data_IF_303416020343
#
_entry.id   IF_303416020343
#
_cell.length_a   1.000
_cell.length_b   1.000
_cell.length_c   1.000
_cell.angle_alpha   90.00
_cell.angle_beta   90.00
_cell.angle_gamma   90.00
#
_symmetry.space_group_name_H-M   'P 1'
#
loop_
_entity.id
_entity.type
_entity.pdbx_description
1 polymer ?
#
# COMPACT_ATOMS: atom_id res chain seq x y z
N UNK A 1 48.96 -25.81 -41.34
CA UNK A 1 47.78 -25.20 -40.88
C UNK A 1 46.95 -25.85 -39.92
N UNK A 2 47.04 -25.47 -38.69
CA UNK A 2 46.53 -26.11 -37.37
C UNK A 2 44.71 -25.62 -37.31
N UNK A 3 43.94 -26.41 -37.21
CA UNK A 3 42.59 -26.44 -36.86
C UNK A 3 42.46 -26.88 -35.46
N UNK A 4 41.94 -25.80 -34.88
CA UNK A 4 41.86 -26.13 -33.55
C UNK A 4 40.87 -26.96 -32.90
N UNK A 5 41.03 -28.04 -32.06
CA UNK A 5 40.28 -28.97 -31.54
C UNK A 5 38.96 -28.10 -30.53
N UNK A 6 37.57 -28.46 -30.72
CA UNK A 6 36.22 -28.15 -29.83
C UNK A 6 36.50 -28.62 -28.57
N UNK A 7 36.72 -27.91 -27.79
CA UNK A 7 36.91 -28.34 -26.23
C UNK A 7 35.67 -29.16 -25.32
N UNK A 8 35.75 -30.50 -25.34
CA UNK A 8 35.06 -31.14 -24.97
C UNK A 8 34.03 -30.75 -23.90
N UNK A 9 32.82 -30.09 -23.90
CA UNK A 9 32.15 -30.01 -22.63
C UNK A 9 32.14 -31.13 -21.69
N UNK A 10 32.65 -30.44 -19.90
CA UNK A 10 32.27 -31.18 -18.99
C UNK A 10 30.93 -31.77 -19.03
N UNK A 11 30.65 -33.07 -18.41
CA UNK A 11 29.32 -33.29 -17.97
C UNK A 11 28.77 -32.81 -17.00
N UNK A 12 28.11 -31.95 -16.86
CA UNK A 12 26.99 -31.09 -15.35
C UNK A 12 26.91 -32.28 -14.68
N UNK A 13 27.43 -32.43 -13.76
CA UNK A 13 27.10 -33.46 -12.49
C UNK A 13 25.62 -32.91 -12.20
N UNK A 14 24.90 -34.38 -12.76
CA UNK A 14 23.18 -34.61 -12.76
C UNK A 14 23.06 -34.91 -11.21
N UNK A 15 23.31 -34.33 -10.40
CA UNK A 15 22.74 -34.69 -8.70
C UNK A 15 21.45 -34.94 -8.91
N UNK A 16 21.05 -36.15 -8.65
CA UNK A 16 19.10 -36.75 -8.62
C UNK A 16 18.47 -35.63 -8.32
N UNK A 17 17.65 -35.10 -9.42
CA UNK A 17 16.76 -34.72 -9.20
C UNK A 17 15.64 -36.21 -8.35
N UNK A 18 15.55 -35.45 -7.04
CA UNK A 18 14.26 -36.67 -6.66
C UNK A 18 13.32 -35.59 -7.03
N UNK A 19 12.53 -36.03 -8.06
CA UNK A 19 11.36 -36.12 -8.35
C UNK A 19 10.04 -36.46 -7.33
N UNK A 20 10.54 -36.44 -5.69
CA UNK A 20 9.52 -36.42 -4.91
C UNK A 20 8.76 -35.73 -4.60
N UNK A 21 7.54 -35.88 -4.81
CA UNK A 21 6.52 -34.82 -4.37
C UNK A 21 6.79 -33.73 -3.07
N UNK A 22 7.14 -32.90 -2.68
CA UNK A 22 7.14 -32.34 -1.51
C UNK A 22 5.73 -32.43 -0.68
N UNK A 23 6.12 -32.63 0.48
CA UNK A 23 5.82 -33.37 1.73
C UNK A 23 4.62 -31.67 1.65
N UNK A 24 3.90 -31.76 2.40
CA UNK A 24 2.94 -30.80 3.04
C UNK A 24 3.97 -29.38 3.90
N UNK A 25 4.79 -30.65 4.72
CA UNK A 25 5.73 -29.37 5.56
C UNK A 25 6.46 -28.72 4.78
N UNK A 26 6.93 -29.40 4.06
CA UNK A 26 8.38 -29.11 3.33
C UNK A 26 7.83 -27.40 2.34
N UNK A 27 6.45 -27.91 2.06
CA UNK A 27 5.76 -26.92 1.17
C UNK A 27 5.73 -25.57 1.87
N UNK A 28 5.27 -26.05 3.13
CA UNK A 28 5.37 -24.28 4.05
C UNK A 28 6.30 -24.16 4.60
N UNK A 29 7.40 -24.72 4.22
CA UNK A 29 8.39 -24.51 5.26
C UNK A 29 9.50 -22.98 3.54
N UNK A 30 8.79 -23.75 2.65
CA UNK A 30 9.40 -23.17 0.69
C UNK A 30 8.38 -22.08 1.37
N UNK A 31 7.35 -22.07 1.09
CA UNK A 31 6.38 -20.60 1.38
C UNK A 31 6.89 -19.62 1.99
N UNK A 32 7.27 -19.61 3.11
CA UNK A 32 7.83 -18.82 4.33
C UNK A 32 8.84 -17.97 3.66
N UNK A 33 10.22 -19.12 3.22
CA UNK A 33 11.43 -18.66 2.64
C UNK A 33 11.22 -18.09 1.28
N UNK A 34 10.43 -18.29 0.53
CA UNK A 34 10.27 -18.09 -0.33
C UNK A 34 9.52 -16.35 -0.43
N UNK A 35 8.71 -16.40 0.69
CA UNK A 35 8.03 -14.65 1.03
C UNK A 35 9.15 -14.02 1.16
N UNK A 36 9.90 -14.61 2.79
CA UNK A 36 11.43 -14.01 3.04
C UNK A 36 11.87 -13.30 2.11
N UNK A 37 12.42 -14.41 0.86
CA UNK A 37 13.65 -13.65 0.16
C UNK A 37 12.73 -12.97 -1.38
N UNK A 38 11.54 -12.70 -1.39
CA UNK A 38 10.73 -11.87 -2.16
C UNK A 38 10.95 -10.98 -1.53
N UNK A 39 10.30 -10.67 -0.32
CA UNK A 39 10.96 -9.54 0.24
C UNK A 39 12.28 -8.64 0.57
N UNK A 40 12.93 -9.48 0.97
CA UNK A 40 14.55 -9.42 -0.29
C UNK A 40 14.94 -9.40 -1.63
N UNK A 41 13.64 -9.06 -1.88
CA UNK A 41 14.30 -8.39 -3.54
C UNK A 41 14.69 -9.46 -4.85
N UNK A 42 14.59 -10.67 -4.22
CA UNK A 42 14.96 -11.83 -5.15
C UNK A 42 14.44 -12.47 -5.82
N UNK A 43 14.69 -12.27 -7.48
CA UNK A 43 13.73 -12.53 -8.28
C UNK A 43 13.16 -14.30 -8.64
N UNK A 44 12.00 -14.60 -9.16
CA UNK A 44 11.55 -15.66 -8.90
C UNK A 44 12.53 -16.69 -9.85
N UNK A 45 13.44 -16.21 -10.83
CA UNK A 45 14.71 -17.10 -10.86
C UNK A 45 15.96 -17.31 -10.08
N UNK A 46 16.49 -16.07 -9.32
CA UNK A 46 17.16 -16.51 -8.13
C UNK A 46 16.93 -17.05 -6.86
N UNK A 47 15.60 -17.22 -6.47
CA UNK A 47 14.81 -18.02 -5.66
C UNK A 47 14.93 -19.44 -6.26
N UNK A 48 14.62 -19.47 -7.16
CA UNK A 48 14.97 -21.12 -7.58
C UNK A 48 15.69 -21.78 -7.98
N UNK A 49 16.79 -20.85 -8.14
CA UNK A 49 18.20 -21.19 -8.39
C UNK A 49 18.91 -21.63 -6.54
N UNK A 50 18.46 -20.45 -5.49
CA UNK A 50 19.26 -20.57 -4.40
C UNK A 50 17.95 -21.92 -3.62
N UNK A 51 17.10 -22.55 -4.05
CA UNK A 51 16.49 -23.47 -3.11
C UNK A 51 16.61 -24.82 -4.27
N UNK A 52 16.82 -24.76 -5.43
CA UNK A 52 16.92 -26.18 -6.36
C UNK A 52 15.59 -26.38 -7.02
N UNK A 53 14.60 -25.17 -6.80
CA UNK A 53 13.55 -25.66 -7.36
C UNK A 53 13.03 -25.10 -8.79
N UNK A 54 11.99 -25.04 -9.34
CA UNK A 54 12.07 -24.73 -10.60
C UNK A 54 10.97 -23.17 -10.36
N UNK A 55 11.43 -22.46 -11.42
CA UNK A 55 10.89 -21.03 -11.34
C UNK A 55 9.51 -21.03 -11.18
N UNK A 56 8.93 -21.93 -12.30
CA UNK A 56 7.28 -22.58 -11.93
C UNK A 56 6.53 -22.99 -10.62
N UNK A 57 7.46 -23.76 -10.13
CA UNK A 57 7.04 -23.82 -8.54
C UNK A 57 7.08 -22.85 -7.79
N UNK A 58 8.16 -22.10 -7.66
CA UNK A 58 8.14 -20.46 -6.75
C UNK A 58 7.15 -19.63 -7.25
N UNK A 59 6.76 -19.23 -8.41
CA UNK A 59 5.21 -18.65 -9.04
C UNK A 59 3.87 -19.38 -8.37
N UNK A 60 3.80 -21.04 -8.47
CA UNK A 60 2.74 -21.71 -8.42
C UNK A 60 2.65 -21.57 -6.61
N UNK A 61 3.50 -21.64 -5.94
CA UNK A 61 3.66 -21.26 -4.44
C UNK A 61 3.11 -20.13 -3.79
N UNK A 62 3.95 -18.98 -4.73
CA UNK A 62 3.51 -17.13 -4.29
C UNK A 62 1.71 -17.29 -4.90
N UNK A 63 1.07 -17.83 -6.00
CA UNK A 63 -0.32 -18.21 -5.57
C UNK A 63 -1.09 -18.66 -5.15
N UNK A 64 -0.62 -19.77 -4.86
CA UNK A 64 -1.29 -20.84 -3.64
C UNK A 64 -1.27 -20.14 -2.10
N UNK A 65 -0.01 -18.65 -1.74
CA UNK A 65 0.29 -17.98 -0.65
C UNK A 65 -0.82 -16.80 -0.92
N UNK A 66 -0.87 -16.13 -2.19
CA UNK A 66 -1.97 -15.47 -2.51
C UNK A 66 -3.59 -15.46 -2.15
N UNK A 67 -3.81 -17.08 -2.76
CA UNK A 67 -5.09 -17.78 -2.84
C UNK A 67 -5.51 -17.91 -1.34
N UNK A 68 -4.43 -18.58 -0.49
CA UNK A 68 -4.88 -18.66 1.03
C UNK A 68 -4.92 -17.27 1.33
N UNK A 69 -3.97 -16.28 1.26
CA UNK A 69 -4.46 -14.94 1.66
C UNK A 69 -5.71 -14.18 1.79
N UNK A 70 -6.10 -14.55 0.17
CA UNK A 70 -7.26 -13.99 -0.30
C UNK A 70 -8.41 -14.39 0.21
N UNK A 71 -8.50 -15.81 0.32
CA UNK A 71 -9.63 -16.44 0.92
C UNK A 71 -10.06 -16.36 2.58
N UNK A 72 -8.41 -15.76 3.37
CA UNK A 72 -8.80 -15.69 4.71
C UNK A 72 -8.95 -15.10 4.62
N UNK A 73 -8.82 -13.36 4.04
CA UNK A 73 -9.04 -12.24 3.94
C UNK A 73 -10.89 -12.28 3.68
N UNK A 74 -11.54 -12.89 3.20
CA UNK A 74 -12.90 -12.80 2.86
C UNK A 74 -13.90 -13.65 3.70
N UNK A 75 -12.98 -14.29 4.89
CA UNK A 75 -13.71 -14.78 5.75
C UNK A 75 -13.43 -14.20 7.01
N UNK A 76 -13.23 -13.30 7.19
CA UNK A 76 -13.56 -11.94 8.22
C UNK A 76 -14.94 -10.96 7.96
N UNK A 77 -15.94 -11.78 8.89
CA UNK A 77 -17.35 -10.83 8.72
C UNK A 77 -17.42 -9.02 9.19
N UNK A 78 -16.19 -8.75 10.02
CA UNK A 78 -16.36 -7.28 9.86
C UNK A 78 -14.75 -6.44 9.58
N UNK A 79 -13.74 -7.06 8.14
CA UNK A 79 -12.81 -6.92 8.00
C UNK A 79 -12.94 -5.55 6.80
N UNK A 80 -14.18 -5.60 6.24
CA UNK A 80 -14.87 -4.53 5.44
C UNK A 80 -14.59 -2.72 5.32
N UNK A 81 -13.83 -2.44 6.11
CA UNK A 81 -14.12 -0.97 6.14
C UNK A 81 -14.56 -0.05 5.17
N UNK A 82 -16.11 0.42 5.29
CA UNK A 82 -17.01 1.29 4.23
C UNK A 82 -16.44 2.88 4.90
N UNK A 83 -15.13 2.99 3.97
CA UNK A 83 -14.58 4.05 3.91
C UNK A 83 -15.70 5.29 3.58
N UNK A 84 -16.34 5.53 3.09
CA UNK A 84 -16.96 6.54 2.52
C UNK A 84 -17.94 7.04 4.24
N UNK A 85 -18.37 5.84 4.91
CA UNK A 85 -18.71 6.21 6.37
C UNK A 85 -18.16 6.85 7.38
N UNK A 86 -17.11 6.21 7.69
CA UNK A 86 -15.73 6.40 8.14
C UNK A 86 -15.46 8.27 7.69
N UNK A 87 -15.48 8.76 6.11
CA UNK A 87 -15.09 9.75 5.75
C UNK A 87 -16.40 10.66 6.03
N UNK A 88 -17.70 10.14 6.49
CA UNK A 88 -18.45 10.99 6.56
C UNK A 88 -18.55 11.15 8.09
N UNK A 89 -18.06 10.31 8.93
CA UNK A 89 -18.30 10.24 10.42
C UNK A 89 -17.04 11.16 10.94
N UNK A 90 -16.09 11.31 10.03
CA UNK A 90 -14.34 12.04 10.41
C UNK A 90 -14.88 13.95 9.83
N UNK A 91 -15.45 13.80 9.03
CA UNK A 91 -16.19 15.40 8.50
C UNK A 91 -17.23 15.75 9.22
N UNK A 92 -17.84 15.13 10.37
CA UNK A 92 -19.53 15.58 10.60
C UNK A 92 -19.07 16.13 12.16
N UNK A 93 -19.79 17.52 12.10
CA UNK A 93 -19.60 18.68 13.35
C UNK A 93 -20.57 18.32 14.35
N UNK A 94 -21.37 17.20 14.75
CA UNK A 94 -21.91 16.45 15.50
C UNK A 94 -20.82 16.49 16.63
N UNK A 95 -21.31 16.15 17.92
CA UNK A 95 -20.89 15.99 19.05
C UNK A 95 -20.25 14.56 18.92
N UNK A 96 -18.83 14.87 19.22
CA UNK A 96 -18.35 13.75 18.75
C UNK A 96 -17.76 12.68 19.80
N UNK A 97 -18.38 11.54 20.17
CA UNK A 97 -17.92 10.76 21.08
C UNK A 97 -16.58 10.48 21.01
N UNK A 98 -15.45 10.69 21.85
CA UNK A 98 -13.72 10.76 21.73
C UNK A 98 -13.69 8.68 21.32
N UNK A 99 -14.07 7.81 21.77
CA UNK A 99 -14.21 6.90 21.56
C UNK A 99 -14.48 6.40 19.76
N UNK A 100 -15.44 6.72 19.66
CA UNK A 100 -15.76 6.84 18.15
C UNK A 100 -15.18 7.49 16.84
N UNK A 101 -14.36 8.64 17.46
CA UNK A 101 -13.50 9.89 16.70
C UNK A 101 -12.18 8.84 16.47
N UNK A 102 -11.74 8.45 17.44
CA UNK A 102 -10.73 7.00 17.37
C UNK A 102 -10.66 6.35 17.05
N UNK A 103 -12.36 5.40 16.49
CA UNK A 103 -12.20 4.31 16.00
C UNK A 103 -12.45 4.98 14.28
N UNK A 104 -13.16 5.49 14.06
CA UNK A 104 -13.03 6.36 12.68
C UNK A 104 -11.90 6.45 12.21
N UNK A 105 -10.94 7.04 12.87
CA UNK A 105 -9.61 7.80 12.61
C UNK A 105 -8.73 6.12 12.00
N UNK A 106 -8.51 5.31 13.12
CA UNK A 106 -7.45 4.48 12.84
C UNK A 106 -8.46 3.23 12.04
N UNK A 107 -9.49 3.23 11.67
CA UNK A 107 -9.73 2.59 10.56
C UNK A 107 -9.75 3.31 9.24
N UNK A 108 -9.67 4.76 9.23
CA UNK A 108 -9.11 5.26 8.01
C UNK A 108 -7.70 5.73 7.78
N UNK A 109 -6.96 5.43 8.82
CA UNK A 109 -5.54 5.06 8.96
C UNK A 109 -5.34 4.14 7.96
N UNK A 110 -5.82 2.59 8.58
CA UNK A 110 -5.68 1.25 8.05
C UNK A 110 -5.97 1.13 6.45
N UNK A 111 -7.24 1.54 6.00
CA UNK A 111 -7.86 2.15 4.82
C UNK A 111 -6.65 2.43 3.91
N UNK A 112 -5.74 3.91 4.28
CA UNK A 112 -5.31 4.44 3.23
C UNK A 112 -4.01 3.72 2.92
N UNK A 113 -3.05 2.58 3.95
CA UNK A 113 -2.32 1.70 3.80
C UNK A 113 -2.75 0.73 2.98
N UNK A 114 -4.15 0.11 3.15
CA UNK A 114 -4.25 -1.11 2.43
C UNK A 114 -5.44 -0.98 2.11
N UNK A 115 -6.10 -0.13 0.92
CA UNK A 115 -7.38 0.10 0.48
C UNK A 115 -7.59 -1.06 -0.25
N UNK A 116 -7.01 -2.20 -0.75
CA UNK A 116 -7.75 -3.46 -1.59
C UNK A 116 -7.31 -4.47 -0.46
N UNK A 117 -6.87 -4.32 0.55
CA UNK A 117 -6.87 -6.06 1.35
C UNK A 117 -7.21 -5.84 2.41
N UNK A 118 -8.66 -6.00 2.56
CA UNK A 118 -9.69 -5.97 3.79
C UNK A 118 -8.76 -7.21 5.32
N UNK A 119 -8.30 -7.89 4.70
CA UNK A 119 -7.47 -8.39 5.55
C UNK A 119 -6.93 -8.01 6.98
N UNK A 120 -6.00 -6.91 6.54
CA UNK A 120 -4.96 -6.15 7.16
C UNK A 120 -5.65 -4.82 7.69
N UNK A 121 -7.12 -4.53 7.64
CA UNK A 121 -7.43 -3.58 8.18
C UNK A 121 -7.73 -3.53 9.77
N UNK A 122 -8.44 -4.50 10.02
CA UNK A 122 -8.48 -5.36 11.42
C UNK A 122 -7.17 -5.22 12.50
N UNK A 123 -6.69 -6.01 12.06
CA UNK A 123 -5.25 -6.48 12.87
C UNK A 123 -4.21 -4.88 12.46
N UNK A 124 -4.76 -3.60 11.52
CA UNK A 124 -3.58 -2.63 11.78
C UNK A 124 -4.47 -1.41 12.93
N UNK A 125 -5.94 -1.53 12.76
CA UNK A 125 -6.62 -1.11 13.63
C UNK A 125 -5.95 -1.67 14.86
N UNK A 126 -6.21 -2.34 15.38
CA UNK A 126 -6.06 -2.95 16.52
C UNK A 126 -4.59 -2.52 17.01
N UNK A 127 -3.38 -2.66 16.50
CA UNK A 127 -2.42 -1.84 16.47
C UNK A 127 -2.20 -0.46 16.90
N UNK A 128 -2.69 -0.01 16.40
CA UNK A 128 -3.32 1.77 16.48
C UNK A 128 -4.17 1.98 17.58
N UNK A 129 -4.82 1.17 17.91
CA UNK A 129 -5.67 1.60 18.90
C UNK A 129 -4.94 0.86 20.48
N UNK A 130 -4.22 0.15 20.39
CA UNK A 130 -3.61 -0.58 21.81
C UNK A 130 -1.78 0.15 21.68
N UNK A 131 -1.75 0.76 20.64
CA UNK A 131 -0.44 1.58 20.74
C UNK A 131 -0.69 2.82 21.23
N UNK A 132 -1.85 3.39 20.73
CA UNK A 132 -2.41 4.64 21.07
C UNK A 132 -2.35 4.38 22.62
N UNK A 133 -3.03 3.68 22.88
CA UNK A 133 -3.62 3.07 24.54
C UNK A 133 -2.07 3.47 25.48
N UNK A 134 -1.62 2.42 25.01
CA UNK A 134 -0.21 2.21 25.87
C UNK A 134 0.46 3.54 25.56
N UNK A 135 0.79 4.42 24.58
CA UNK A 135 1.20 5.50 24.62
C UNK A 135 0.39 6.80 26.12
N UNK A 136 -0.48 6.82 25.43
CA UNK A 136 -1.41 7.77 25.90
C UNK A 136 -1.72 7.45 27.63
N UNK A 137 -2.32 6.48 27.89
CA UNK A 137 -2.54 5.68 29.18
C UNK A 137 -1.89 5.10 29.60
N UNK A 138 -0.64 5.02 29.85
CA UNK A 138 0.07 3.29 30.24
C UNK A 138 -0.43 2.16 29.80
N UNK A 139 -1.76 2.17 29.51
CA UNK A 139 -2.42 0.68 29.96
C UNK A 139 -1.81 -0.49 29.67
N UNK A 140 -1.62 -1.55 29.60
CA UNK A 140 -1.03 -2.72 29.56
C UNK A 140 -2.11 -3.70 29.28
N UNK A 141 -3.47 -3.88 30.30
CA UNK A 141 -4.53 -4.77 29.76
C UNK A 141 -5.29 -4.05 29.79
N UNK A 142 -6.14 -4.63 28.90
CA UNK A 142 -7.51 -4.43 28.34
C UNK A 142 -8.44 -3.83 29.36
N UNK A 143 -8.66 -4.39 30.59
CA UNK A 143 -9.15 -3.95 31.78
C UNK A 143 -8.94 -2.41 32.39
N UNK A 144 -7.95 -1.58 31.59
CA UNK A 144 -6.79 -0.75 32.25
C UNK A 144 -7.60 0.28 31.15
N UNK A 145 -7.91 0.24 30.41
CA UNK A 145 -8.77 0.94 29.55
C UNK A 145 -10.24 2.11 29.92
N UNK A 146 -10.43 3.11 29.57
CA UNK A 146 -11.94 3.49 29.50
C UNK A 146 -12.44 2.69 28.77
N UNK A 147 -13.68 3.04 29.07
CA UNK A 147 -15.13 2.38 28.29
C UNK A 147 -15.36 1.93 26.96
N UNK A 148 -15.14 3.36 26.55
CA UNK A 148 -15.03 3.73 24.73
C UNK A 148 -14.14 2.88 24.05
N UNK A 149 -12.90 3.01 24.56
CA UNK A 149 -11.57 2.22 23.87
C UNK A 149 -11.59 0.57 24.21
N UNK A 150 -12.41 -0.15 25.50
CA UNK A 150 -12.38 -0.47 25.76
C UNK A 150 -13.30 -1.82 24.83
N UNK A 151 -14.52 -0.85 24.72
CA UNK A 151 -15.77 -1.78 23.87
C UNK A 151 -14.78 -1.40 22.22
N UNK A 152 -14.52 -0.81 21.62
CA UNK A 152 -13.52 -0.82 20.55
C UNK A 152 -12.72 -1.73 20.41
N UNK A 153 -11.99 -2.14 21.62
CA UNK A 153 -11.29 -3.60 21.66
C UNK A 153 -12.04 -4.94 21.30
N UNK A 154 -12.85 -4.84 22.35
CA UNK A 154 -13.70 -5.92 22.41
C UNK A 154 -14.56 -6.14 20.99
N UNK A 155 -14.68 -5.24 20.09
CA UNK A 155 -15.47 -5.75 18.91
C UNK A 155 -15.05 -6.30 18.02
N UNK A 156 -13.28 -6.27 18.10
CA UNK A 156 -12.49 -6.47 16.77
C UNK A 156 -11.53 -7.19 17.00
N UNK A 157 -11.06 -7.39 18.47
CA UNK A 157 -10.37 -8.08 19.13
C UNK A 157 -10.79 -9.79 19.16
N UNK A 158 -10.77 -10.44 18.52
CA UNK A 158 -11.36 -11.96 18.33
C UNK A 158 -9.99 -13.17 18.65
N UNK A 159 -10.50 -13.99 19.27
CA UNK A 159 -9.41 -15.01 19.33
C UNK A 159 -8.96 -15.80 18.03
N UNK A 160 -9.23 -15.37 16.68
CA UNK A 160 -8.55 -15.83 15.29
C UNK A 160 -7.73 -14.85 15.32
N UNK A 161 -7.93 -13.69 15.72
CA UNK A 161 -7.32 -12.69 15.30
C UNK A 161 -6.13 -12.70 16.13
N UNK A 162 -6.06 -12.77 17.58
CA UNK A 162 -4.99 -13.88 18.08
C UNK A 162 -4.10 -14.47 18.20
N UNK A 163 -4.91 -15.47 17.28
CA UNK A 163 -4.36 -16.41 16.84
C UNK A 163 -3.04 -16.30 15.49
N UNK A 164 -3.89 -15.35 14.88
CA UNK A 164 -3.32 -15.22 13.63
C UNK A 164 -2.28 -14.23 13.77
N UNK A 165 -1.79 -13.48 14.53
CA UNK A 165 -1.09 -12.34 15.42
C UNK A 165 0.37 -13.37 16.05
N UNK A 166 -0.29 -14.09 16.69
CA UNK A 166 0.86 -15.40 17.31
C UNK A 166 1.46 -16.22 16.37
N UNK A 167 1.30 -16.85 14.69
CA UNK A 167 1.11 -17.47 14.44
C UNK A 167 2.89 -17.02 13.24
N UNK A 168 3.89 -18.00 13.66
CA UNK A 168 5.13 -17.74 13.03
C UNK A 168 4.92 -17.67 11.54
N UNK A 169 3.88 -17.59 11.02
CA UNK A 169 3.41 -17.51 9.00
C UNK A 169 3.02 -15.81 9.36
N UNK A 170 4.00 -14.88 9.78
CA UNK A 170 3.98 -14.01 10.44
C UNK A 170 3.50 -12.87 8.76
N UNK A 171 2.76 -13.20 7.99
CA UNK A 171 2.26 -12.56 6.87
C UNK A 171 0.87 -11.41 7.22
N UNK A 172 0.93 -11.76 8.38
CA UNK A 172 -0.81 -11.12 8.77
C UNK A 172 -0.26 -9.84 10.28
N UNK A 173 0.70 -9.84 10.00
CA UNK A 173 1.55 -8.47 10.91
C UNK A 173 1.27 -7.14 10.14
N UNK A 174 0.43 -6.47 9.88
CA UNK A 174 0.25 -5.13 9.23
C UNK A 174 1.64 -4.68 9.20
N UNK A 175 2.52 -4.55 7.93
CA UNK A 175 3.84 -4.04 8.42
C UNK A 175 3.65 -2.23 8.21
N UNK A 176 3.92 -1.51 9.46
CA UNK A 176 3.59 0.11 9.11
C UNK A 176 4.91 0.22 9.31
N UNK A 177 6.06 -0.31 8.98
CA UNK A 177 7.24 0.18 8.37
C UNK A 177 7.09 0.20 6.92
N UNK A 178 7.63 1.47 6.04
CA UNK A 178 7.55 1.04 4.62
C UNK A 178 8.53 0.45 4.37
N UNK A 179 8.27 -0.72 3.31
CA UNK A 179 9.10 -1.92 3.18
C UNK A 179 10.05 -0.46 2.39
N UNK A 180 11.29 0.02 2.89
CA UNK A 180 12.12 0.45 2.31
C UNK A 180 12.80 -0.61 1.09
N UNK A 181 12.32 -0.71 -0.16
CA UNK A 181 12.60 -1.08 -0.96
C UNK A 181 13.89 -0.88 -1.28
N UNK A 182 14.94 -1.71 -1.08
CA UNK A 182 16.13 -2.20 -0.65
C UNK A 182 17.42 -1.17 -1.50
N UNK A 183 16.90 -0.65 -2.68
CA UNK A 183 17.27 0.26 -3.41
C UNK A 183 16.66 1.88 -3.47
N UNK A 184 15.73 2.01 -2.52
CA UNK A 184 14.75 3.10 -2.13
C UNK A 184 14.75 3.76 -1.07
N UNK A 185 15.52 5.41 -1.10
CA UNK A 185 14.95 5.89 -0.41
C UNK A 185 13.60 6.54 0.01
N UNK A 186 12.82 6.20 -0.37
CA UNK A 186 11.72 6.85 -1.16
C UNK A 186 10.10 6.11 -0.02
N UNK A 187 9.42 6.73 0.64
CA UNK A 187 8.46 6.30 1.17
C UNK A 187 6.98 6.22 0.30
N UNK A 188 6.08 5.34 0.91
CA UNK A 188 5.45 5.00 -0.48
C UNK A 188 4.79 6.00 -0.58
N UNK A 189 4.46 7.00 0.52
CA UNK A 189 3.77 8.26 0.39
C UNK A 189 4.22 9.25 -0.52
N UNK A 190 5.54 9.21 -0.64
CA UNK A 190 6.59 10.20 -1.56
C UNK A 190 6.55 9.94 -3.09
N UNK A 191 6.47 8.36 -3.20
CA UNK A 191 6.58 7.83 -4.42
C UNK A 191 5.34 8.33 -5.37
N UNK A 192 3.96 7.74 -4.42
CA UNK A 192 2.96 7.95 -5.40
C UNK A 192 1.73 9.29 -5.41
N UNK A 193 2.75 10.04 -3.99
CA UNK A 193 2.34 11.35 -4.30
C UNK A 193 3.23 11.97 -5.50
N UNK A 194 4.61 12.19 -5.88
CA UNK A 194 5.25 12.53 -6.98
C UNK A 194 4.39 12.17 -8.29
N UNK A 195 3.90 10.64 -8.21
CA UNK A 195 3.37 10.12 -9.68
C UNK A 195 2.29 11.32 -9.87
N UNK A 196 1.29 11.73 -8.57
CA UNK A 196 0.28 12.50 -8.97
C UNK A 196 0.39 14.10 -9.66
N UNK A 197 1.54 14.57 -8.43
CA UNK A 197 2.10 15.75 -8.83
C UNK A 197 2.53 15.93 -10.41
N UNK A 198 3.00 14.98 -11.07
CA UNK A 198 3.30 14.64 -12.50
C UNK A 198 2.20 14.96 -13.21
N UNK A 199 0.98 14.22 -12.92
CA UNK A 199 0.27 13.97 -14.20
C UNK A 199 -0.69 15.19 -13.68
N UNK A 200 -0.71 16.48 -12.09
CA UNK A 200 -1.30 17.23 -12.00
C UNK A 200 -0.74 18.60 -12.67
N UNK A 201 0.70 18.39 -12.48
CA UNK A 201 1.39 19.88 -13.53
C UNK A 201 1.65 19.52 -14.49
N UNK A 202 1.71 18.85 -15.68
CA UNK A 202 1.69 18.92 -17.03
C UNK A 202 0.52 18.38 -17.32
N UNK A 203 -0.68 19.46 -17.29
CA UNK A 203 -1.99 19.05 -17.40
C UNK A 203 -2.15 19.32 -19.08
N UNK A 204 -2.62 18.63 -19.77
CA UNK A 204 -2.82 18.37 -21.41
C UNK A 204 -3.40 19.56 -21.84
N UNK A 205 -3.07 20.09 -22.41
CA UNK A 205 -4.18 21.23 -23.26
C UNK A 205 -5.44 20.77 -23.29
N UNK A 206 -6.27 21.46 -22.89
CA UNK A 206 -8.10 20.35 -22.86
C UNK A 206 -8.50 20.75 -24.11
N UNK A 207 -7.97 20.95 -25.63
CA UNK A 207 -8.08 20.52 -26.90
C UNK A 207 -7.39 19.24 -27.38
N UNK A 208 -6.30 18.64 -26.30
CA UNK A 208 -5.70 17.61 -27.38
C UNK A 208 -5.79 16.56 -26.23
N UNK A 209 -7.14 15.77 -26.67
CA UNK A 209 -7.45 14.14 -26.30
C UNK A 209 -6.69 13.55 -26.29
N UNK A 210 -5.23 13.14 -27.42
CA UNK A 210 -4.28 12.98 -27.65
C UNK A 210 -3.28 12.29 -26.75
N UNK A 211 -3.12 13.68 -25.93
CA UNK A 211 -2.09 13.68 -24.88
C UNK A 211 -2.65 13.23 -23.26
N UNK A 212 -3.59 12.76 -22.88
CA UNK A 212 -3.80 12.15 -22.08
C UNK A 212 -2.93 10.89 -21.51
N UNK A 213 -2.75 10.97 -20.52
CA UNK A 213 -1.56 10.48 -20.05
C UNK A 213 -2.04 8.41 -19.65
N UNK A 214 -1.77 7.63 -20.02
CA UNK A 214 -1.51 6.18 -19.85
C UNK A 214 -0.80 5.32 -19.42
N UNK A 215 -1.51 4.45 -18.55
CA UNK A 215 -1.07 3.40 -17.71
C UNK A 215 0.15 2.91 -18.29
N UNK A 216 0.17 2.73 -19.73
CA UNK A 216 2.02 2.34 -20.35
C UNK A 216 2.75 3.41 -20.30
N UNK A 217 2.32 4.84 -20.36
CA UNK A 217 3.23 5.80 -20.71
C UNK A 217 3.84 6.16 -18.90
N UNK A 218 2.97 5.75 -17.86
CA UNK A 218 3.14 6.03 -16.40
C UNK A 218 4.19 5.28 -16.24
N UNK A 219 3.69 3.51 -16.39
CA UNK A 219 4.87 2.57 -16.25
C UNK A 219 6.02 2.34 -16.72
N UNK A 220 6.62 3.19 -18.39
CA UNK A 220 7.44 3.41 -18.75
C UNK A 220 8.19 4.13 -17.53
N UNK A 221 7.78 5.49 -16.99
CA UNK A 221 8.46 6.32 -16.29
C UNK A 221 8.73 6.27 -14.62
N UNK A 222 7.86 4.90 -14.21
CA UNK A 222 8.40 4.21 -12.81
C UNK A 222 9.72 3.22 -13.26
N UNK A 223 9.46 2.83 -14.37
CA UNK A 223 10.74 1.43 -14.47
C UNK A 223 11.65 2.68 -14.72
N UNK A 224 12.20 3.46 -15.04
CA UNK A 224 13.31 4.16 -15.47
C UNK A 224 13.58 5.45 -14.20
N UNK A 225 13.01 5.10 -12.63
CA UNK A 225 12.63 6.01 -11.88
C UNK A 225 12.49 7.13 -11.95
N UNK A 226 11.77 8.06 -12.71
CA UNK A 226 11.44 8.95 -12.81
C UNK A 226 10.66 9.60 -11.52
N UNK A 227 10.44 8.83 -10.31
CA UNK A 227 9.39 9.21 -9.58
C UNK A 227 10.44 8.39 -8.59
N UNK A 228 11.69 8.05 -8.49
CA UNK A 228 12.16 7.09 -7.45
C UNK A 228 13.31 5.90 -7.33
N UNK A 229 13.17 4.95 -6.88
CA UNK A 229 14.08 3.87 -7.67
C UNK A 229 13.72 3.75 -9.07
N UNK A 230 14.14 3.13 -10.10
CA UNK A 230 13.73 1.97 -10.98
C UNK A 230 12.96 0.65 -10.57
N UNK A 231 12.04 0.71 -10.36
CA UNK A 231 10.89 -0.29 -10.32
C UNK A 231 10.75 -1.24 -11.97
N UNK A 232 11.32 -2.48 -11.91
CA UNK A 232 10.78 -3.09 -13.12
C UNK A 232 10.04 -4.01 -13.05
N UNK A 233 9.13 -4.28 -14.08
CA UNK A 233 7.94 -4.93 -13.58
C UNK A 233 7.19 -5.15 -14.87
N UNK A 234 6.47 -6.34 -14.71
CA UNK A 234 5.23 -6.67 -15.89
C UNK A 234 4.25 -5.38 -15.82
N UNK A 235 3.57 -5.62 -17.16
CA UNK A 235 2.46 -4.55 -17.40
C UNK A 235 1.57 -4.65 -16.47
N UNK A 236 0.61 -6.33 -16.69
CA UNK A 236 0.18 -6.52 -15.37
C UNK A 236 0.08 -6.53 -14.05
N UNK A 237 1.04 -6.78 -13.96
CA UNK A 237 2.07 -5.99 -12.05
C UNK A 237 1.18 -4.94 -12.09
N UNK A 238 1.78 -3.83 -12.76
CA UNK A 238 1.67 -2.44 -12.87
C UNK A 238 0.43 -2.41 -12.93
N UNK A 239 -0.92 -2.55 -13.79
CA UNK A 239 -1.91 -2.15 -14.00
C UNK A 239 -2.93 -3.07 -12.09
N UNK A 240 -2.20 -3.84 -11.98
CA UNK A 240 -2.80 -4.64 -10.45
C UNK A 240 -2.31 -3.96 -9.42
N UNK A 241 -1.16 -3.55 -9.43
CA UNK A 241 -0.92 -2.17 -8.65
C UNK A 241 -1.99 -1.25 -8.10
N UNK A 242 -2.11 -0.83 -9.68
CA UNK A 242 -2.82 0.50 -9.83
C UNK A 242 -4.06 0.38 -9.51
N UNK A 243 -4.82 -0.62 -9.57
CA UNK A 243 -6.31 -0.58 -9.60
C UNK A 243 -6.43 -0.96 -7.65
N UNK A 244 -5.27 -1.55 -6.88
CA UNK A 244 -5.39 -2.01 -5.84
C UNK A 244 -5.57 -0.56 -4.83
N UNK A 245 -4.30 0.70 -5.31
CA UNK A 245 -4.09 1.49 -4.64
C UNK A 245 -4.38 2.78 -5.34
N UNK A 246 -3.94 2.93 -6.42
CA UNK A 246 -4.52 4.22 -6.53
C UNK A 246 -5.45 4.97 -6.54
N UNK A 247 -6.56 4.27 -5.59
CA UNK A 247 -7.84 5.15 -5.36
C UNK A 247 -7.55 5.89 -3.48
N UNK A 248 -6.22 5.76 -3.24
CA UNK A 248 -5.37 6.37 -2.35
C UNK A 248 -4.64 7.61 -2.14
N UNK A 249 -3.85 7.38 -3.43
CA UNK A 249 -2.87 8.35 -4.29
C UNK A 249 -3.23 9.53 -4.00
N UNK A 250 -4.87 10.39 -4.72
CA UNK A 250 -5.14 11.54 -3.73
C UNK A 250 -4.61 12.06 -2.40
N UNK A 251 -5.18 11.32 -1.45
CA UNK A 251 -5.07 11.54 0.29
C UNK A 251 -3.62 11.77 0.16
N UNK A 252 -2.78 10.56 -0.40
CA UNK A 252 -1.19 10.69 0.26
C UNK A 252 -0.60 12.28 -0.73
N UNK A 253 -0.96 12.36 -2.06
CA UNK A 253 -0.74 13.21 -2.36
C UNK A 253 -1.03 14.85 -1.62
N UNK A 254 -2.32 14.85 -1.15
CA UNK A 254 -2.65 16.56 -0.26
C UNK A 254 -1.87 15.89 1.12
N UNK A 255 -1.33 14.43 1.91
CA UNK A 255 -0.59 14.68 2.68
C UNK A 255 0.39 15.43 2.76
N UNK A 256 1.22 14.55 1.38
CA UNK A 256 2.72 15.25 1.50
C UNK A 256 3.08 16.65 0.98
N UNK A 257 1.80 17.47 0.11
CA UNK A 257 2.08 18.57 0.02
C UNK A 257 0.93 19.92 0.62
N UNK A 258 0.12 19.41 0.69
CA UNK A 258 -1.18 20.32 1.46
C UNK A 258 -2.19 20.06 2.63
N UNK A 259 -1.70 18.89 3.34
CA UNK A 259 -1.54 19.00 4.19
C UNK A 259 -0.63 19.26 5.75
N UNK A 260 -0.75 19.71 6.84
CA UNK A 260 -0.33 20.09 8.18
C UNK A 260 -0.19 18.53 9.09
N UNK A 261 -0.88 17.40 8.54
CA UNK A 261 -0.95 16.58 9.21
C UNK A 261 -0.29 15.29 8.50
N UNK A 262 0.21 14.33 9.19
CA UNK A 262 0.68 12.83 8.72
C UNK A 262 -0.36 12.18 8.91
N UNK A 263 -1.10 11.57 7.82
CA UNK A 263 -1.88 10.42 7.96
C UNK A 263 -1.77 9.13 7.48
N UNK A 264 -0.17 8.94 6.86
CA UNK A 264 0.78 7.80 6.80
C UNK A 264 1.15 7.39 8.59
N UNK A 265 0.64 7.87 9.33
CA UNK A 265 1.31 7.50 10.93
C UNK A 265 1.66 5.66 11.02
N UNK A 266 2.72 5.65 11.44
CA UNK A 266 3.21 4.48 11.99
C UNK A 266 3.13 4.29 13.71
N UNK A 267 2.12 3.30 14.15
CA UNK A 267 1.71 3.47 15.22
C UNK A 267 3.05 2.54 16.40
N UNK A 268 4.38 2.53 15.88
CA UNK A 268 5.34 1.95 16.63
C UNK A 268 6.33 3.23 17.02
N UNK A 269 5.76 4.71 16.45
CA UNK A 269 6.47 5.72 16.04
C UNK A 269 6.49 6.08 18.11
N UNK A 270 7.41 7.41 18.26
CA UNK A 270 7.24 7.38 19.96
C UNK A 270 6.44 8.48 20.19
N UNK A 271 6.02 9.55 19.11
CA UNK A 271 5.43 10.30 19.32
C UNK A 271 3.81 10.30 18.74
N UNK A 272 3.62 8.44 18.04
CA UNK A 272 2.12 8.30 17.78
C UNK A 272 1.17 9.14 18.23
N UNK A 273 1.07 8.80 19.54
CA UNK A 273 -0.18 9.47 20.41
C UNK A 273 -0.40 10.57 20.54
N UNK A 274 0.37 11.41 20.22
CA UNK A 274 0.48 12.88 20.23
C UNK A 274 -0.09 13.04 19.12
N UNK A 275 0.56 12.52 17.87
CA UNK A 275 -0.30 12.59 16.66
C UNK A 275 -1.43 12.68 16.35
N UNK A 276 -2.10 11.54 16.93
CA UNK A 276 -3.56 11.20 17.07
C UNK A 276 -3.95 12.40 17.25
N UNK A 277 -3.88 13.00 19.37
CA UNK A 277 -4.19 13.67 19.72
C UNK A 277 -4.26 15.18 19.08
N UNK A 278 -3.19 15.41 18.17
CA UNK A 278 -3.20 16.68 17.49
C UNK A 278 -4.08 17.07 16.30
N UNK A 279 -4.48 15.32 15.77
CA UNK A 279 -5.25 15.42 14.63
C UNK A 279 -6.41 15.35 14.63
N UNK A 280 -7.26 14.91 15.80
CA UNK A 280 -8.39 14.70 16.63
C UNK A 280 -8.87 16.50 17.49
N UNK A 281 -7.98 16.74 17.89
CA UNK A 281 -7.94 18.06 18.21
C UNK A 281 -8.17 19.18 17.00
N UNK A 282 -7.83 18.99 16.04
CA UNK A 282 -7.93 19.49 14.49
C UNK A 282 -9.22 18.80 13.49
N UNK A 283 -9.41 18.27 14.05
CA UNK A 283 -10.69 17.07 12.86
C UNK A 283 -11.43 18.38 11.70
N UNK A 284 -11.50 19.80 12.09
CA UNK A 284 -12.42 20.95 11.84
C UNK A 284 -11.45 20.83 10.29
N UNK A 285 -10.33 20.64 10.29
CA UNK A 285 -9.80 21.09 8.90
C UNK A 285 -9.66 19.40 8.15
N UNK A 286 -10.56 18.60 8.78
CA UNK A 286 -10.45 17.42 7.68
C UNK A 286 -11.52 17.39 7.24
N UNK A 287 -12.87 18.41 6.47
CA UNK A 287 -13.52 19.17 5.19
C UNK A 287 -12.34 19.64 4.12
N UNK A 288 -11.43 20.62 4.67
CA UNK A 288 -10.69 20.93 3.84
C UNK A 288 -9.58 19.97 3.26
N UNK A 289 -9.36 19.40 4.01
CA UNK A 289 -8.55 18.08 3.57
C UNK A 289 -9.38 17.35 2.54
N UNK A 290 -10.71 16.63 2.86
CA UNK A 290 -11.01 16.06 1.58
C UNK A 290 -11.42 16.91 0.46
N UNK A 291 -11.87 18.41 0.60
CA UNK A 291 -11.88 19.32 -0.59
C UNK A 291 -11.28 19.67 -1.20
N UNK A 292 -9.29 18.88 -0.84
CA UNK A 292 -8.48 19.29 -1.61
C UNK A 292 -8.45 17.63 -2.19
N UNK A 293 -8.47 16.57 -1.93
CA UNK A 293 -8.65 15.13 -1.99
C UNK A 293 -9.78 14.91 -3.33
N UNK A 294 -10.99 15.96 -3.25
CA UNK A 294 -11.83 16.08 -4.50
C UNK A 294 -11.28 16.43 -5.46
N UNK A 295 -10.46 17.73 -5.53
CA UNK A 295 -10.24 18.17 -6.41
C UNK A 295 -9.29 17.22 -7.57
N UNK A 296 -8.38 16.99 -6.76
CA UNK A 296 -7.14 16.19 -7.36
C UNK A 296 -7.81 14.94 -7.72
N UNK A 297 -8.95 14.87 -7.08
CA UNK A 297 -9.58 13.01 -7.84
C UNK A 297 -10.33 13.89 -9.23
N UNK A 298 -10.59 14.92 -9.43
CA UNK A 298 -11.14 15.42 -10.42
C UNK A 298 -10.24 15.82 -11.86
N UNK A 299 -8.83 16.20 -10.95
CA UNK A 299 -7.47 16.42 -12.08
C UNK A 299 -7.86 15.06 -12.37
N UNK A 300 -7.44 13.99 -12.26
CA UNK A 300 -6.75 12.94 -12.60
C UNK A 300 -7.76 12.15 -13.26
N UNK A 301 -9.15 12.63 -13.57
CA UNK A 301 -10.42 12.43 -13.86
C UNK A 301 -10.09 12.69 -15.35
N UNK A 302 -9.69 13.97 -15.63
CA UNK A 302 -9.43 14.57 -16.65
C UNK A 302 -8.01 14.59 -17.64
N UNK A 303 -7.02 14.61 -16.70
CA UNK A 303 -5.61 14.01 -16.86
C UNK A 303 -5.24 12.54 -17.84
N UNK A 304 -5.86 11.73 -17.04
CA UNK A 304 -5.49 10.36 -17.48
C UNK A 304 -6.69 10.26 -18.29
N UNK A 305 -6.25 8.52 -19.06
CA UNK A 305 -7.09 7.88 -19.86
C UNK A 305 -8.39 7.99 -19.27
N UNK A 306 -9.48 7.71 -20.14
CA UNK A 306 -11.02 6.84 -19.34
C UNK A 306 -10.42 5.43 -18.78
N UNK A 307 -9.79 4.32 -19.63
CA UNK A 307 -9.65 3.05 -19.10
C UNK A 307 -8.59 3.02 -17.87
N UNK A 308 -7.80 4.07 -17.73
CA UNK A 308 -7.04 3.84 -16.38
C UNK A 308 -8.00 4.31 -15.65
N UNK A 309 -8.69 5.60 -15.72
CA UNK A 309 -9.49 5.93 -14.49
C UNK A 309 -10.78 5.08 -14.18
N UNK A 310 -10.96 4.04 -14.99
CA UNK A 310 -12.32 2.89 -14.58
C UNK A 310 -11.52 2.65 -14.08
N UNK A 311 -10.51 1.95 -13.73
CA UNK A 311 -10.04 1.18 -12.91
C UNK A 311 -9.68 1.57 -11.30
N UNK A 312 -9.72 2.71 -11.36
CA UNK A 312 -10.08 3.39 -10.14
C UNK A 312 -11.11 3.27 -9.34
N UNK A 313 -11.28 2.78 -8.08
CA UNK A 313 -12.62 2.61 -7.24
C UNK A 313 -12.40 3.50 -5.94
N UNK A 314 -12.68 4.77 -6.57
CA UNK A 314 -12.81 5.86 -5.66
C UNK A 314 -13.67 5.93 -4.94
N UNK A 315 -13.40 6.15 -3.55
CA UNK A 315 -14.49 6.61 -2.72
C UNK A 315 -15.25 7.41 -2.50
N UNK A 316 -16.71 7.11 -2.21
CA UNK A 316 -17.63 8.30 -2.67
C UNK A 316 -17.36 9.09 -1.16
N UNK A 317 -16.98 10.59 -1.53
CA UNK A 317 -16.90 11.62 -0.40
C UNK A 317 -18.10 12.16 0.06
N UNK A 318 -17.97 13.03 1.06
CA UNK A 318 -19.19 13.61 1.52
C UNK A 318 -19.19 14.73 0.68
N UNK A 319 -20.56 15.23 1.50
CA UNK A 319 -21.34 16.22 0.33
C UNK A 319 -20.33 17.84 0.83
N UNK A 320 -20.10 17.86 2.05
CA UNK A 320 -18.86 18.51 2.94
C UNK A 320 -18.13 19.13 1.95
N UNK A 321 -17.16 17.84 0.93
CA UNK A 321 -16.08 17.72 0.76
C UNK A 321 -15.80 18.69 -0.37
N UNK A 322 -16.39 19.67 -1.00
CA UNK A 322 -16.31 20.58 -1.66
C UNK A 322 -14.86 20.47 -2.28
N UNK A 323 -14.75 20.44 -3.92
CA UNK A 323 -13.24 20.79 -4.46
C UNK A 323 -12.93 21.92 -3.94
N UNK A 324 -11.47 21.71 -3.38
CA UNK A 324 -10.59 23.16 -2.85
C UNK A 324 -9.54 22.91 -3.94
N UNK A 325 -9.33 23.74 -4.74
CA UNK A 325 -8.20 23.75 -5.63
C UNK A 325 -6.54 23.78 -5.17
N UNK A 326 -5.92 23.10 -5.86
CA UNK A 326 -4.59 22.68 -5.05
C UNK A 326 -3.61 23.62 -6.08
N UNK A 327 -2.46 24.54 -5.76
CA UNK A 327 -1.39 24.48 -6.45
C UNK A 327 -0.61 23.20 -6.62
N UNK A 328 -0.07 22.60 -7.54
CA UNK A 328 0.33 21.97 -8.20
C UNK A 328 2.18 22.09 -7.55
N UNK A 329 3.34 21.37 -7.09
CA UNK A 329 4.32 21.84 -6.85
C UNK A 329 4.98 21.82 -7.95
N UNK A 330 6.19 22.55 -8.43
CA UNK A 330 7.05 22.20 -9.17
C UNK A 330 7.49 21.21 -9.27
N UNK A 331 7.82 20.44 -10.26
CA UNK A 331 8.45 19.00 -10.86
C UNK A 331 10.25 19.71 -10.66
N UNK A 332 10.54 18.85 -9.66
CA UNK A 332 11.93 18.57 -9.68
C UNK A 332 12.94 18.64 -11.34
N UNK A 333 13.68 19.48 -11.18
CA UNK A 333 14.60 19.49 -12.26
C UNK A 333 15.00 18.04 -13.21
N UNK A 334 15.29 17.07 -12.12
CA UNK A 334 15.44 15.80 -12.27
C UNK A 334 14.67 14.89 -12.59
N UNK A 335 13.11 15.16 -12.11
CA UNK A 335 11.90 14.58 -12.77
C UNK A 335 11.86 15.09 -14.54
N UNK A 336 11.98 16.26 -14.46
CA UNK A 336 11.15 17.10 -15.71
C UNK A 336 12.12 16.64 -16.65
N UNK A 337 13.77 16.84 -16.15
CA UNK A 337 14.63 16.09 -17.86
C UNK A 337 14.53 15.04 -18.12
N UNK A 338 14.21 13.71 -16.81
CA UNK A 338 13.44 12.39 -17.62
C UNK A 338 12.47 12.35 -18.52
N UNK A 339 11.23 13.20 -18.09
CA UNK A 339 9.78 13.00 -18.83
C UNK A 339 10.01 13.67 -20.01
N UNK A 340 10.65 15.15 -20.33
CA UNK A 340 11.19 15.60 -21.37
C UNK A 340 12.22 14.43 -22.17
N UNK A 341 12.80 13.66 -21.87
CA UNK A 341 13.47 12.88 -22.50
C UNK A 341 12.79 11.91 -23.32
N UNK A 342 11.57 11.60 -22.70
CA UNK A 342 10.22 10.29 -23.26
C UNK A 342 9.30 11.30 -24.45
N UNK A 343 9.39 12.84 -24.27
CA UNK A 343 8.56 13.46 -24.98
C UNK A 343 8.73 13.48 -26.25
N UNK A 344 10.14 13.51 -26.82
CA UNK A 344 10.56 13.48 -27.97
C UNK A 344 10.98 12.39 -28.85
#
# INVERSE_FOLDING_TARGET
MHRPRKARKRPIDRRKRTSGRLTPEEKARYLHLISEDFLAEMTATEIARKYGISTASVYRWQRQSDDIQQAMNSAAPNSQIRIADILLQLCSDKEREPAATHEALFQFLSWIRWPSEPGFHVPAMVNCITSYAVQKFGSKRIDDLDPGHKGILNKYLTIDLVRRLSSPQAAFNPDFEIVTNTKSRYDDRQFYAQIINYLIYDEPSKTDKRRRRTLESLKILVEEGAFGPDWSMSRRTFEHQWRSRACTFPFLYVEQYHSPFDWSLNPQDDDFAESIDEIVSNLTFFPVYLGRVSWVMQQLHRVLDPRATRLIGFPKLPGQAVAIPTVAPKLPDSLRAKINGFIL
#
